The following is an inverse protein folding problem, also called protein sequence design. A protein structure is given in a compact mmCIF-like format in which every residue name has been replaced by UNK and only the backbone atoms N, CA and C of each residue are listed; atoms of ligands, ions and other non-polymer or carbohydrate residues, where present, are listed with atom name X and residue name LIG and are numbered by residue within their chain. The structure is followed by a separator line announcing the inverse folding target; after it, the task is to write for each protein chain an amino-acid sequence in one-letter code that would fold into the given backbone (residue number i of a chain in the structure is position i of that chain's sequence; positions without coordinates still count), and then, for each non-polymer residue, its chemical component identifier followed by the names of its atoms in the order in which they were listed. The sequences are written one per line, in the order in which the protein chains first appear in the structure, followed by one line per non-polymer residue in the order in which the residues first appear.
data_IF_502524679030
#
_entry.id   IF_502524679030
#
_cell.length_a   1.000
_cell.length_b   1.000
_cell.length_c   1.000
_cell.angle_alpha   90.00
_cell.angle_beta   90.00
_cell.angle_gamma   90.00
#
_symmetry.space_group_name_H-M   'P 1'
#
loop_
_entity.id
_entity.type
_entity.pdbx_description
1 polymer ?
#
# COMPACT_ATOMS: atom_id res chain seq x y z
N UNK A 1 4.55 4.83 -3.90
CA UNK A 1 4.58 5.98 -3.21
C UNK A 1 5.79 6.84 -3.90
N UNK A 2 7.33 6.67 -4.63
CA UNK A 2 8.04 7.55 -4.84
C UNK A 2 7.44 8.44 -5.96
N UNK A 3 6.84 7.80 -6.98
CA UNK A 3 6.09 8.53 -7.88
C UNK A 3 5.24 9.54 -7.46
N UNK A 4 4.73 9.22 -6.50
CA UNK A 4 3.76 10.47 -6.09
C UNK A 4 4.39 11.83 -5.29
N UNK A 5 5.13 11.00 -4.34
CA UNK A 5 6.39 11.87 -3.58
C UNK A 5 7.04 12.86 -4.48
N UNK A 6 7.65 12.36 -6.12
CA UNK A 6 8.35 12.87 -6.88
C UNK A 6 7.19 13.89 -7.79
N UNK A 7 6.04 13.50 -7.90
CA UNK A 7 5.70 14.27 -8.58
C UNK A 7 5.16 15.44 -7.67
N UNK A 8 4.45 15.32 -6.45
CA UNK A 8 4.43 16.55 -5.67
C UNK A 8 5.50 17.74 -5.19
N UNK A 9 7.03 17.14 -5.18
CA UNK A 9 7.87 17.69 -5.11
C UNK A 9 8.57 18.45 -6.10
N UNK A 10 8.10 18.00 -7.41
CA UNK A 10 8.51 18.56 -8.56
C UNK A 10 7.58 20.16 -8.75
N UNK A 11 6.17 19.70 -8.33
CA UNK A 11 5.57 20.60 -8.80
C UNK A 11 5.32 21.49 -7.96
N UNK A 12 6.48 21.11 -6.44
CA UNK A 12 6.63 22.43 -5.77
C UNK A 12 7.81 23.33 -5.82
N UNK A 13 8.48 22.85 -6.97
CA UNK A 13 9.55 23.43 -7.94
C UNK A 13 10.68 22.75 -7.20
N UNK A 14 10.65 21.76 -6.39
CA UNK A 14 12.07 21.34 -6.18
C UNK A 14 12.88 20.08 -7.27
N UNK A 15 14.12 20.30 -6.77
CA UNK A 15 14.73 19.31 -7.61
C UNK A 15 14.52 17.77 -7.09
N UNK A 16 14.51 16.89 -7.79
CA UNK A 16 13.72 15.13 -7.31
C UNK A 16 15.20 14.51 -7.93
N UNK A 17 15.70 13.09 -7.48
CA UNK A 17 16.48 12.21 -7.54
C UNK A 17 16.20 11.32 -7.04
N UNK A 18 15.42 10.33 -7.76
CA UNK A 18 15.27 9.27 -7.16
C UNK A 18 16.20 7.94 -7.64
N UNK A 19 16.88 7.36 -6.56
CA UNK A 19 17.39 5.91 -6.69
C UNK A 19 17.02 4.77 -6.33
N UNK A 20 16.48 3.95 -7.70
CA UNK A 20 16.53 2.34 -7.38
C UNK A 20 17.42 1.31 -7.77
N UNK A 21 17.35 0.56 -6.85
CA UNK A 21 18.67 -0.61 -6.75
C UNK A 21 18.15 -1.92 -7.63
N UNK A 22 16.91 -1.87 -7.84
CA UNK A 22 16.36 -3.12 -9.23
C UNK A 22 16.09 -2.60 -10.70
N UNK A 23 16.28 -3.70 -11.45
CA UNK A 23 16.49 -3.14 -12.92
C UNK A 23 14.64 -3.01 -13.54
N UNK A 24 14.66 -2.03 -14.52
CA UNK A 24 13.59 -2.41 -15.12
C UNK A 24 12.58 -3.32 -15.46
N UNK A 25 11.08 -3.89 -15.37
CA UNK A 25 10.36 -4.85 -15.80
C UNK A 25 9.42 -4.39 -16.72
N UNK A 26 9.43 -5.32 -17.88
CA UNK A 26 8.53 -5.45 -19.39
C UNK A 26 7.52 -6.55 -18.84
N UNK A 27 6.59 -5.72 -19.52
CA UNK A 27 5.17 -6.55 -19.12
C UNK A 27 5.32 -7.91 -20.17
N UNK A 28 5.84 -7.55 -21.50
CA UNK A 28 6.06 -9.12 -22.29
C UNK A 28 6.69 -10.02 -22.09
N UNK A 29 7.83 -9.73 -21.18
CA UNK A 29 8.81 -10.44 -20.86
C UNK A 29 8.31 -10.80 -19.38
N UNK A 30 8.00 -10.13 -18.46
CA UNK A 30 8.12 -10.29 -16.89
C UNK A 30 7.28 -10.25 -16.53
N UNK A 31 5.78 -10.51 -16.88
CA UNK A 31 4.39 -10.05 -16.22
C UNK A 31 3.68 -11.49 -17.08
N UNK A 32 4.15 -11.44 -18.38
CA UNK A 32 3.10 -12.11 -19.23
C UNK A 32 3.59 -13.21 -19.82
N UNK A 33 3.45 -14.87 -19.25
CA UNK A 33 3.95 -16.40 -19.54
C UNK A 33 2.77 -16.47 -20.97
N UNK A 34 3.93 -16.34 -21.81
CA UNK A 34 3.61 -16.61 -23.10
C UNK A 34 2.52 -18.05 -23.51
N UNK A 35 2.78 -18.69 -22.60
CA UNK A 35 1.91 -20.07 -22.64
C UNK A 35 1.12 -20.75 -21.46
N UNK A 36 0.80 -20.46 -20.04
CA UNK A 36 0.57 -20.95 -18.97
C UNK A 36 -0.65 -19.80 -18.92
N UNK A 37 -2.03 -20.42 -18.76
CA UNK A 37 -3.09 -19.25 -18.77
C UNK A 37 -3.88 -19.75 -17.48
N UNK A 38 -3.53 -20.45 -16.65
CA UNK A 38 -4.33 -21.50 -15.69
C UNK A 38 -3.00 -20.94 -13.92
N UNK A 39 -3.58 -21.76 -12.95
CA UNK A 39 -3.13 -21.25 -11.11
C UNK A 39 -1.81 -21.72 -11.30
N UNK A 40 -1.11 -21.93 -12.26
CA UNK A 40 0.90 -22.00 -12.45
C UNK A 40 1.02 -20.21 -13.24
N UNK A 41 0.15 -19.54 -13.37
CA UNK A 41 0.51 -18.18 -13.41
C UNK A 41 0.65 -17.26 -11.51
N UNK A 42 0.36 -18.28 -11.18
CA UNK A 42 0.85 -17.57 -9.92
C UNK A 42 2.56 -18.39 -9.51
N UNK A 43 2.58 -19.25 -9.58
CA UNK A 43 4.62 -19.49 -9.53
C UNK A 43 5.33 -18.60 -10.45
N UNK A 44 4.49 -17.93 -11.57
CA UNK A 44 5.72 -16.89 -12.28
C UNK A 44 5.87 -15.79 -11.62
N UNK A 45 4.66 -15.38 -10.64
CA UNK A 45 5.06 -14.51 -10.09
C UNK A 45 5.64 -14.34 -8.62
N UNK A 46 5.92 -15.81 -8.29
CA UNK A 46 7.53 -15.78 -7.74
C UNK A 46 8.79 -15.16 -8.14
N UNK A 47 9.05 -15.35 -9.40
CA UNK A 47 9.93 -14.81 -9.86
C UNK A 47 10.36 -13.09 -9.59
N UNK A 48 9.01 -12.30 -9.23
CA UNK A 48 9.14 -11.07 -9.10
C UNK A 48 9.53 -10.91 -7.18
N UNK A 49 9.35 -11.35 -6.73
CA UNK A 49 9.63 -11.73 -5.34
C UNK A 49 10.79 -11.26 -4.63
N UNK A 50 12.24 -11.18 -3.68
CA UNK A 50 13.08 -11.16 -3.25
C UNK A 50 12.93 -12.56 -2.88
N UNK A 51 13.97 -13.46 -3.38
CA UNK A 51 14.69 -14.60 -2.83
C UNK A 51 15.24 -14.48 -1.69
N UNK A 52 14.88 -15.06 -0.48
CA UNK A 52 15.40 -15.01 0.67
C UNK A 52 16.82 -15.84 0.82
N UNK A 53 17.33 -17.37 -0.23
CA UNK A 53 18.58 -17.71 -0.49
C UNK A 53 19.33 -17.00 -1.16
N UNK A 54 19.55 -15.77 -1.84
CA UNK A 54 19.90 -14.81 -2.43
C UNK A 54 20.19 -13.70 -2.01
N UNK A 55 19.09 -12.96 -1.10
CA UNK A 55 18.85 -11.87 -0.75
C UNK A 55 18.56 -12.03 1.09
N UNK A 56 19.27 -11.46 2.20
CA UNK A 56 18.81 -11.69 3.65
C UNK A 56 17.94 -11.09 4.18
N UNK A 57 17.01 -11.32 4.48
CA UNK A 57 16.24 -10.11 5.10
C UNK A 57 16.28 -10.95 6.24
N UNK A 58 15.85 -9.77 7.33
CA UNK A 58 16.39 -9.95 8.91
C UNK A 58 14.63 -9.46 9.19
N UNK A 59 14.01 -9.92 10.83
CA UNK A 59 13.47 -9.62 11.34
C UNK A 59 14.13 -9.47 13.44
N UNK A 60 13.34 -8.73 13.76
CA UNK A 60 13.14 -8.66 15.65
C UNK A 60 12.15 -7.71 15.39
N UNK A 61 11.53 -8.52 17.30
CA UNK A 61 10.35 -7.66 17.49
C UNK A 61 10.90 -7.15 18.50
N UNK A 62 12.06 -6.80 18.82
CA UNK A 62 12.25 -5.30 19.53
C UNK A 62 13.90 -4.94 19.42
N UNK A 63 14.13 -4.10 19.51
CA UNK A 63 15.32 -3.40 19.54
C UNK A 63 16.50 -3.97 20.65
N UNK A 64 15.95 -4.26 21.25
CA UNK A 64 17.12 -5.24 22.67
C UNK A 64 17.18 -6.74 21.77
N UNK A 65 16.76 -7.30 20.66
CA UNK A 65 16.93 -8.63 20.10
C UNK A 65 17.41 -8.51 19.56
N UNK A 66 18.68 -9.53 18.97
CA UNK A 66 19.12 -10.04 17.51
C UNK A 66 18.18 -10.41 16.73
N UNK A 67 18.39 -9.66 15.30
CA UNK A 67 17.94 -10.01 14.12
C UNK A 67 18.29 -11.29 13.61
N UNK A 68 16.93 -11.92 13.32
CA UNK A 68 17.01 -13.17 12.61
C UNK A 68 16.83 -12.64 11.04
N UNK A 69 17.01 -14.00 10.48
CA UNK A 69 17.36 -14.07 9.18
C UNK A 69 15.61 -14.48 8.85
N UNK A 70 15.37 -14.31 7.98
CA UNK A 70 13.34 -14.96 7.27
C UNK A 70 14.22 -16.02 6.48
N UNK A 71 13.03 -17.04 6.77
CA UNK A 71 13.45 -18.37 5.92
C UNK A 71 12.70 -18.60 4.74
N UNK A 72 11.12 -17.34 4.92
CA UNK A 72 10.22 -17.98 3.84
C UNK A 72 9.65 -16.44 4.26
N UNK A 73 8.84 -15.91 2.82
CA UNK A 73 8.34 -14.33 2.90
C UNK A 73 6.94 -14.32 3.61
N UNK A 74 6.20 -15.44 4.17
CA UNK A 74 4.68 -15.49 4.35
C UNK A 74 4.08 -14.32 3.51
N UNK A 75 3.38 -13.39 4.31
CA UNK A 75 2.34 -12.41 3.84
C UNK A 75 3.09 -11.26 3.64
N UNK A 76 4.34 -11.39 4.06
CA UNK A 76 5.33 -9.70 3.27
C UNK A 76 6.07 -10.44 1.94
N UNK A 77 5.64 -9.52 1.31
CA UNK A 77 6.45 -9.94 -0.29
C UNK A 77 6.53 -9.08 -1.28
N UNK A 78 8.23 -8.58 -0.58
CA UNK A 78 9.04 -7.76 -1.22
C UNK A 78 9.65 -7.81 -2.08
N UNK A 79 9.64 -7.42 -3.53
CA UNK A 79 10.41 -7.37 -4.32
C UNK A 79 11.27 -6.14 -4.78
N UNK A 80 12.27 -6.39 -5.97
CA UNK A 80 13.35 -5.16 -6.39
C UNK A 80 13.26 -5.03 -7.85
N UNK A 81 12.94 -4.24 -8.29
CA UNK A 81 12.86 -3.42 -9.57
C UNK A 81 12.30 -1.99 -9.44
N UNK A 82 12.21 -1.43 -10.53
CA UNK A 82 11.55 0.29 -10.80
C UNK A 82 9.85 -0.35 -10.45
N UNK A 83 9.72 0.47 -9.22
CA UNK A 83 8.55 0.22 -8.33
C UNK A 83 8.18 -0.66 -7.50
N UNK A 84 9.67 -1.17 -7.52
CA UNK A 84 9.67 -2.35 -5.43
C UNK A 84 8.24 -3.13 -5.48
N UNK A 85 7.97 -3.77 -4.52
CA UNK A 85 6.68 -4.83 -4.74
C UNK A 85 5.48 -4.20 -5.11
N UNK A 86 5.64 -2.40 -5.61
CA UNK A 86 4.21 -2.09 -6.77
C UNK A 86 3.98 -3.16 -7.97
N UNK A 87 4.99 -3.74 -8.45
CA UNK A 87 5.43 -4.28 -9.84
C UNK A 87 4.12 -5.59 -9.57
N UNK A 88 4.15 -6.22 -8.44
CA UNK A 88 3.28 -7.24 -8.13
C UNK A 88 1.97 -7.15 -7.23
N UNK A 89 1.74 -5.94 -7.37
CA UNK A 89 0.30 -5.21 -6.68
C UNK A 89 -0.64 -5.35 -7.48
N UNK A 90 -2.02 -6.07 -6.78
CA UNK A 90 -2.99 -6.64 -7.03
C UNK A 90 -3.98 -5.89 -7.30
N UNK A 91 -3.61 -4.25 -7.06
CA UNK A 91 -4.66 -2.99 -7.31
C UNK A 91 -5.19 -2.65 -5.97
N UNK A 92 -5.22 -3.40 -5.16
CA UNK A 92 -6.45 -3.32 -3.94
C UNK A 92 -5.49 -1.81 -3.31
N UNK A 93 -6.92 -1.11 -2.97
CA UNK A 93 -6.79 0.23 -2.36
C UNK A 93 -7.35 0.54 -1.25
N UNK A 94 -7.74 -0.19 -0.23
CA UNK A 94 -8.78 -0.30 0.55
C UNK A 94 -8.10 1.17 1.42
N UNK A 95 -9.29 2.05 1.64
CA UNK A 95 -9.06 2.98 3.27
C UNK A 95 -9.20 1.98 4.52
N UNK A 96 -8.33 3.04 5.46
CA UNK A 96 -7.96 2.14 6.54
C UNK A 96 -9.65 2.67 7.10
N UNK A 97 -9.65 2.48 8.25
CA UNK A 97 -10.83 2.68 9.25
C UNK A 97 -10.70 4.01 9.86
N UNK A 98 -11.12 4.98 10.57
CA UNK A 98 -11.01 6.15 11.51
C UNK A 98 -10.54 5.67 12.54
N UNK A 99 -10.86 3.79 13.00
CA UNK A 99 -10.10 3.73 14.48
C UNK A 99 -9.57 2.91 14.28
N UNK A 100 -8.76 3.31 13.27
CA UNK A 100 -7.12 2.51 12.69
C UNK A 100 -6.05 3.33 13.07
N UNK A 101 -6.45 4.49 12.82
CA UNK A 101 -5.49 5.75 12.67
C UNK A 101 -5.75 6.42 14.50
N UNK A 102 -6.14 5.94 14.82
CA UNK A 102 -6.43 6.23 16.82
C UNK A 102 -6.61 4.95 17.43
N UNK A 103 -5.91 3.62 17.46
CA UNK A 103 -5.87 2.19 17.28
C UNK A 103 -6.20 1.96 19.11
N UNK A 104 -5.09 2.72 19.89
CA UNK A 104 -4.72 2.81 21.30
C UNK A 104 -6.01 3.37 21.75
N UNK A 105 -6.15 4.71 21.65
CA UNK A 105 -7.13 5.19 22.25
C UNK A 105 -8.62 4.68 22.28
N UNK A 106 -8.83 3.89 20.86
CA UNK A 106 -10.32 3.46 20.42
C UNK A 106 -10.31 2.14 21.15
N UNK A 107 -9.42 1.31 21.52
CA UNK A 107 -9.24 0.21 22.55
C UNK A 107 -9.44 0.34 24.09
N UNK A 108 -8.68 1.51 24.58
CA UNK A 108 -8.69 1.46 25.58
C UNK A 108 -9.96 1.81 26.17
N UNK A 109 -10.73 3.12 25.24
CA UNK A 109 -12.12 3.67 25.28
C UNK A 109 -13.07 2.21 25.21
N UNK A 110 -13.01 1.60 24.27
CA UNK A 110 -14.10 0.36 24.19
C UNK A 110 -14.04 -0.77 25.25
N UNK A 111 -12.79 -0.95 25.22
CA UNK A 111 -12.41 -2.32 26.22
C UNK A 111 -11.76 -2.19 28.09
N UNK A 112 -11.18 -0.97 28.36
CA UNK A 112 -10.38 -1.09 28.82
C UNK A 112 -9.10 -0.63 28.55
N UNK A 113 -8.14 -0.89 29.88
CA UNK A 113 -6.75 -0.93 29.13
C UNK A 113 -6.26 -1.91 28.80
N UNK A 114 -5.29 -1.66 27.75
CA UNK A 114 -4.54 -2.53 27.20
C UNK A 114 -3.59 -3.48 28.25
N UNK A 115 -3.25 -4.67 27.39
CA UNK A 115 -2.74 -5.49 28.16
C UNK A 115 -0.92 -5.21 28.19
N UNK A 116 -0.36 -5.36 29.51
CA UNK A 116 1.06 -4.95 29.39
C UNK A 116 1.65 -5.70 28.05
N UNK A 117 2.71 -4.78 27.99
CA UNK A 117 3.30 -5.27 26.62
C UNK A 117 3.21 -5.22 25.56
N UNK A 118 1.74 -4.45 24.71
CA UNK A 118 1.21 -3.94 24.06
C UNK A 118 2.00 -2.91 23.48
N UNK A 119 2.28 -2.97 22.23
CA UNK A 119 3.52 -1.45 21.44
C UNK A 119 1.98 -0.76 20.65
N UNK A 120 0.75 -0.79 21.03
CA UNK A 120 -0.23 -0.15 19.95
C UNK A 120 -0.19 1.32 20.30
N UNK A 121 0.26 1.76 19.01
CA UNK A 121 -0.14 3.22 19.39
C UNK A 121 -1.05 3.93 18.37
N UNK A 122 -1.20 4.76 18.50
CA UNK A 122 -2.39 6.12 17.81
C UNK A 122 -1.07 6.87 16.74
N UNK A 123 -1.29 6.90 15.56
CA UNK A 123 -0.45 7.09 14.57
C UNK A 123 -0.16 8.34 14.84
N UNK A 124 -1.20 9.34 15.26
CA UNK A 124 -0.64 11.08 15.52
C UNK A 124 -0.98 11.57 14.12
N UNK A 125 -2.51 11.07 13.34
CA UNK A 125 -2.75 11.69 12.24
C UNK A 125 -4.22 10.89 12.78
N UNK A 126 -5.43 11.57 11.45
CA UNK A 126 -6.63 11.18 12.13
C UNK A 126 -7.44 10.66 10.79
N UNK A 127 -8.18 10.11 10.55
CA UNK A 127 -8.46 9.80 9.09
C UNK A 127 -8.95 11.10 8.70
N UNK A 128 -9.91 12.08 9.12
CA UNK A 128 -10.55 12.73 8.27
C UNK A 128 -9.23 14.22 8.23
N UNK A 129 -8.02 14.43 8.73
CA UNK A 129 -7.64 14.76 8.68
C UNK A 129 -6.44 14.27 7.29
N UNK A 130 -6.36 12.75 6.67
CA UNK A 130 -5.81 12.30 5.54
C UNK A 130 -7.02 11.78 4.43
N UNK A 131 -8.05 12.51 4.45
CA UNK A 131 -8.89 11.97 3.67
C UNK A 131 -8.71 12.54 2.04
N UNK A 132 -8.57 14.03 2.40
CA UNK A 132 -8.46 14.71 1.42
C UNK A 132 -7.27 14.38 0.45
N UNK A 133 -6.09 13.51 1.04
CA UNK A 133 -4.87 13.10 0.59
C UNK A 133 -5.40 11.65 0.05
N UNK A 134 -6.23 10.89 0.55
CA UNK A 134 -6.87 9.59 -0.34
C UNK A 134 -7.92 9.53 -1.41
N UNK A 135 -8.78 10.73 -0.80
CA UNK A 135 -9.16 11.04 -2.59
C UNK A 135 -8.14 11.58 -3.71
N UNK A 136 -7.37 12.47 -2.97
CA UNK A 136 -6.03 12.52 -4.42
C UNK A 136 -6.25 11.48 -5.01
N UNK A 137 -4.96 10.66 -3.97
CA UNK A 137 -4.58 8.92 -4.78
C UNK A 137 -5.33 8.69 -5.46
N UNK A 138 -6.66 8.04 -5.37
CA UNK A 138 -7.46 7.64 -5.82
C UNK A 138 -7.53 7.58 -7.04
N UNK A 139 -8.34 9.31 -6.98
CA UNK A 139 -8.20 9.91 -8.54
C UNK A 139 -6.75 10.24 -9.17
N UNK A 140 -5.78 10.23 -8.92
CA UNK A 140 -4.17 9.85 -9.82
C UNK A 140 -4.45 8.58 -10.06
N UNK A 141 -4.24 7.62 -9.29
CA UNK A 141 -4.14 6.20 -9.41
C UNK A 141 -5.56 5.92 -10.52
N UNK A 142 -6.82 6.19 -10.37
CA UNK A 142 -7.86 5.59 -11.28
C UNK A 142 -8.24 4.71 -10.72
N UNK A 143 -8.56 4.94 -9.41
CA UNK A 143 -9.16 3.71 -8.65
C UNK A 143 -10.46 3.84 -8.93
N UNK A 144 -11.36 2.79 -8.87
CA UNK A 144 -13.06 2.36 -9.53
C UNK A 144 -13.57 2.28 -8.03
N UNK A 145 -14.89 3.41 -8.12
CA UNK A 145 -15.32 2.87 -6.75
C UNK A 145 -16.23 4.30 -6.29
N UNK A 146 -17.07 4.37 -5.46
CA UNK A 146 -17.16 5.64 -4.72
C UNK A 146 -17.20 5.41 -3.13
N UNK A 147 -16.85 6.84 -3.07
CA UNK A 147 -16.05 7.06 -1.56
C UNK A 147 -17.27 7.16 -1.00
N UNK A 148 -17.36 7.12 0.46
CA UNK A 148 -18.43 7.52 1.59
C UNK A 148 -19.38 6.38 2.18
N UNK A 149 -18.87 5.13 1.64
CA UNK A 149 -19.17 3.77 2.39
C UNK A 149 -18.81 3.59 3.94
N UNK A 150 -17.88 4.44 4.65
CA UNK A 150 -17.47 4.31 6.13
C UNK A 150 -18.63 4.62 6.62
N UNK A 151 -19.33 5.73 6.33
CA UNK A 151 -20.50 6.49 7.07
C UNK A 151 -22.03 5.40 7.08
N UNK A 152 -21.60 4.38 6.86
CA UNK A 152 -22.68 3.67 5.84
C UNK A 152 -24.12 4.26 5.14
N UNK A 153 -23.47 5.76 4.00
CA UNK A 153 -24.50 6.12 3.14
C UNK A 153 -23.46 6.87 2.05
N UNK A 154 -23.52 6.73 0.66
CA UNK A 154 -22.74 6.96 -0.10
C UNK A 154 -22.94 8.88 -0.17
N UNK A 155 -22.10 9.60 0.13
CA UNK A 155 -22.36 10.80 0.51
C UNK A 155 -22.12 11.73 -1.06
N UNK A 156 -23.18 11.97 -1.53
CA UNK A 156 -23.09 13.15 -2.66
C UNK A 156 -22.19 14.17 -2.45
N UNK A 157 -21.10 14.19 -2.76
CA UNK A 157 -20.21 15.32 -3.35
C UNK A 157 -18.98 15.66 -1.78
N UNK A 158 -18.61 14.32 -1.30
CA UNK A 158 -17.47 14.93 -0.16
C UNK A 158 -16.13 15.16 -0.76
N UNK A 159 -16.27 14.64 -1.76
CA UNK A 159 -14.68 14.95 -2.61
C UNK A 159 -14.98 15.86 -3.93
N UNK A 160 -14.75 16.96 -4.72
CA UNK A 160 -14.22 17.82 -5.59
C UNK A 160 -13.81 16.25 -6.84
N UNK A 161 -13.31 15.78 -6.60
CA UNK A 161 -12.72 14.38 -8.07
C UNK A 161 -13.91 13.38 -7.56
N UNK A 162 -14.51 13.13 -7.15
CA UNK A 162 -15.59 11.86 -7.21
C UNK A 162 -16.85 12.11 -8.36
N UNK A 163 -17.38 13.31 -8.34
CA UNK A 163 -18.08 13.35 -9.71
C UNK A 163 -17.63 13.14 -10.83
N UNK A 164 -16.19 13.26 -11.39
CA UNK A 164 -15.34 13.12 -12.16
C UNK A 164 -14.89 11.38 -12.23
N UNK A 165 -14.48 11.25 -11.04
CA UNK A 165 -14.03 9.94 -11.13
C UNK A 165 -15.38 8.40 -11.35
N UNK A 166 -16.28 9.10 -10.88
CA UNK A 166 -17.66 8.49 -11.71
C UNK A 166 -17.98 8.35 -13.09
N UNK A 167 -17.70 9.29 -13.47
CA UNK A 167 -17.73 9.34 -15.49
C UNK A 167 -16.47 8.54 -16.15
N UNK A 168 -15.63 8.97 -15.37
CA UNK A 168 -14.39 8.57 -16.52
C UNK A 168 -14.03 7.03 -15.83
N UNK A 169 -14.25 6.79 -14.88
CA UNK A 169 -14.41 5.29 -14.20
C UNK A 169 -15.11 4.88 -13.65
N UNK A 170 -16.24 3.91 -14.12
CA UNK A 170 -17.33 3.56 -13.90
C UNK A 170 -16.88 1.91 -13.03
N UNK A 171 -17.41 2.09 -11.79
CA UNK A 171 -17.66 0.39 -11.72
C UNK A 171 -17.43 -0.80 -12.66
N UNK A 172 -16.56 -1.18 -12.75
CA UNK A 172 -16.92 -2.86 -13.51
C UNK A 172 -18.10 -3.31 -13.35
#
# INVERSE_FOLDING_TARGET
TAAILAQELTDAGLQVVALERGGWRDTPTDFAPTFIQDELRYYWRHKLFVEPSRETITFRNSMNETALPMRQLGSFLPATGVGGAGIHWNGQTWRFLPSDFVARSHNEQRYGALADGLTVQDWGVTYDELEPHFDKFEYLSGISGKAGNIKGQIQPGGNPFEGWRSREYPNP
#
